data_IF_872352135707
#
_entry.id   IF_872352135707
#
_cell.length_a   1.000
_cell.length_b   1.000
_cell.length_c   1.000
_cell.angle_alpha   90.00
_cell.angle_beta   90.00
_cell.angle_gamma   90.00
#
_symmetry.space_group_name_H-M   'P 1'
#
loop_
_entity.id
_entity.type
_entity.pdbx_description
1 polymer ?
#
# COMPACT_ATOMS: atom_id res chain seq x y z
N UNK A 1 -30.09 -16.03 -1.88
CA UNK A 1 -28.95 -15.62 -3.12
C UNK A 1 -28.23 -14.50 -2.08
N UNK A 2 -28.89 -13.69 -1.64
CA UNK A 2 -28.44 -12.43 -0.78
C UNK A 2 -26.68 -12.98 -0.23
N UNK A 3 -26.63 -14.04 0.02
CA UNK A 3 -25.32 -14.45 0.55
C UNK A 3 -23.96 -14.37 -0.29
N UNK A 4 -23.86 -14.66 -1.20
CA UNK A 4 -23.44 -15.10 -2.59
C UNK A 4 -23.22 -14.12 -3.33
N UNK A 5 -23.54 -12.53 -3.22
CA UNK A 5 -23.01 -11.45 -3.42
C UNK A 5 -22.38 -10.34 -2.27
N UNK A 6 -22.21 -10.84 -1.15
CA UNK A 6 -21.88 -10.29 -0.20
C UNK A 6 -20.59 -10.45 -0.05
N UNK A 7 -19.42 -8.59 -0.08
CA UNK A 7 -18.29 -8.81 0.48
C UNK A 7 -17.74 -10.15 1.00
N UNK A 8 -18.42 -10.13 2.61
CA UNK A 8 -18.13 -10.91 3.29
C UNK A 8 -17.65 -12.72 2.82
N UNK A 9 -18.77 -12.93 1.59
CA UNK A 9 -18.52 -14.04 0.82
C UNK A 9 -17.78 -14.20 -0.37
N UNK A 10 -17.91 -12.48 -0.87
CA UNK A 10 -16.07 -12.76 -2.07
C UNK A 10 -14.96 -12.81 -1.62
N UNK A 11 -14.49 -12.25 -0.60
CA UNK A 11 -13.53 -12.18 0.10
C UNK A 11 -12.97 -12.95 1.32
N UNK A 12 -14.16 -13.43 2.05
CA UNK A 12 -14.07 -14.38 2.91
C UNK A 12 -13.71 -15.77 2.55
N UNK A 13 -13.29 -15.85 1.86
CA UNK A 13 -13.09 -17.40 0.75
C UNK A 13 -11.29 -16.84 0.39
N UNK A 14 -11.13 -15.86 0.40
CA UNK A 14 -9.22 -15.83 0.15
C UNK A 14 -8.49 -16.39 1.02
N UNK A 15 -7.57 -16.96 0.49
CA UNK A 15 -6.83 -17.73 1.59
C UNK A 15 -5.54 -16.93 1.98
N UNK A 16 -4.86 -17.51 2.33
CA UNK A 16 -3.50 -16.70 3.18
C UNK A 16 -2.48 -16.18 2.02
N UNK A 17 -2.62 -14.79 1.76
CA UNK A 17 -1.69 -14.46 0.77
C UNK A 17 -0.88 -13.31 1.13
N UNK A 18 0.31 -13.33 1.04
CA UNK A 18 1.24 -11.93 1.20
C UNK A 18 1.27 -10.84 0.44
N UNK A 19 1.47 -9.89 0.10
CA UNK A 19 1.51 -8.41 -0.17
C UNK A 19 2.95 -8.07 0.22
N UNK A 20 3.90 -7.91 -0.84
CA UNK A 20 5.17 -7.13 -0.71
C UNK A 20 5.81 -6.50 -1.67
N UNK A 21 5.79 -5.19 -1.32
CA UNK A 21 6.80 -4.27 -2.55
C UNK A 21 8.50 -4.41 -2.38
N UNK A 22 9.12 -5.50 -1.68
CA UNK A 22 10.26 -5.94 -1.81
C UNK A 22 10.48 -7.10 -1.96
N UNK A 23 11.51 -7.46 -2.98
CA UNK A 23 12.12 -9.33 -2.74
C UNK A 23 12.20 -9.80 -0.96
N UNK A 24 12.10 -11.20 -0.95
CA UNK A 24 12.40 -11.72 0.35
C UNK A 24 13.37 -12.72 -0.55
N UNK A 25 14.58 -13.43 0.73
CA UNK A 25 14.86 -14.52 0.24
C UNK A 25 14.03 -16.05 0.01
N UNK A 26 12.98 -15.76 0.60
CA UNK A 26 11.73 -17.46 0.23
C UNK A 26 10.75 -16.31 -1.02
N UNK A 27 10.99 -15.44 -1.64
CA UNK A 27 10.12 -14.63 -2.73
C UNK A 27 10.75 -13.41 -3.37
N UNK A 28 11.99 -14.28 -4.63
CA UNK A 28 12.29 -13.35 -5.26
C UNK A 28 11.89 -13.09 -6.62
N UNK A 29 10.68 -13.31 -6.49
CA UNK A 29 9.87 -12.65 -7.93
C UNK A 29 9.80 -11.12 -7.89
N UNK A 30 9.79 -10.24 -9.20
CA UNK A 30 10.11 -9.24 -9.20
C UNK A 30 8.68 -8.29 -8.94
N UNK A 31 9.17 -6.99 -7.91
CA UNK A 31 7.88 -5.97 -7.57
C UNK A 31 8.17 -4.90 -8.37
N UNK A 32 6.37 -4.83 -8.18
CA UNK A 32 5.73 -3.03 -8.81
C UNK A 32 7.26 -2.42 -8.69
N UNK A 33 7.45 -1.35 -9.45
CA UNK A 33 8.30 -0.11 -9.95
C UNK A 33 6.94 1.13 -8.64
N UNK A 34 7.65 1.24 -7.50
CA UNK A 34 7.79 2.10 -6.20
C UNK A 34 7.53 3.83 -7.08
N UNK A 35 6.68 4.27 -6.42
CA UNK A 35 6.48 5.91 -7.03
C UNK A 35 8.03 6.61 -7.04
N UNK A 36 8.56 7.06 -8.20
CA UNK A 36 9.45 7.87 -8.54
C UNK A 36 9.27 9.04 -8.45
N UNK A 37 9.89 10.12 -8.09
CA UNK A 37 9.77 11.50 -8.45
C UNK A 37 10.47 11.94 -9.15
N UNK A 38 10.28 12.69 -10.15
CA UNK A 38 10.80 13.65 -11.41
C UNK A 38 11.63 14.52 -10.36
N UNK A 39 12.66 14.65 -10.54
CA UNK A 39 13.34 15.96 -10.29
C UNK A 39 14.06 16.40 -11.52
N UNK A 40 13.57 18.01 -11.43
CA UNK A 40 14.04 19.14 -12.43
C UNK A 40 15.24 19.89 -11.77
N UNK A 41 16.45 19.71 -12.72
CA UNK A 41 17.18 20.20 -11.85
C UNK A 41 17.38 21.95 -12.49
N UNK A 42 17.26 22.62 -11.23
CA UNK A 42 16.86 24.06 -11.91
C UNK A 42 17.60 24.88 -12.66
N UNK A 43 18.52 24.54 -13.05
CA UNK A 43 19.86 24.71 -13.44
C UNK A 43 19.78 24.30 -15.02
N UNK A 44 20.00 23.42 -15.13
CA UNK A 44 20.30 22.95 -16.78
C UNK A 44 18.55 22.41 -17.49
N UNK A 45 18.34 23.48 -18.24
CA UNK A 45 16.69 23.37 -19.28
C UNK A 45 16.20 22.09 -19.46
N UNK A 46 15.00 21.99 -18.22
CA UNK A 46 14.02 21.47 -18.66
C UNK A 46 14.25 19.87 -18.76
N UNK A 47 14.95 19.14 -17.68
CA UNK A 47 15.41 18.02 -17.96
C UNK A 47 14.93 17.35 -16.19
N UNK A 48 14.06 16.65 -16.49
CA UNK A 48 13.62 16.19 -15.47
C UNK A 48 13.70 14.33 -15.25
N UNK A 49 14.45 14.12 -14.22
CA UNK A 49 15.10 13.02 -14.38
C UNK A 49 14.38 12.32 -13.26
N UNK A 50 13.91 10.97 -13.91
CA UNK A 50 12.91 10.12 -12.72
C UNK A 50 13.98 9.84 -11.58
N UNK A 51 14.11 10.04 -10.61
CA UNK A 51 14.96 9.51 -9.21
C UNK A 51 14.17 8.99 -8.50
N UNK A 52 14.70 7.90 -8.21
CA UNK A 52 13.85 6.53 -7.30
C UNK A 52 14.25 7.27 -6.04
N UNK A 53 13.66 8.28 -5.14
CA UNK A 53 13.42 9.17 -4.22
C UNK A 53 12.84 8.36 -3.16
N UNK A 54 11.85 7.51 -3.46
CA UNK A 54 10.90 6.87 -2.87
C UNK A 54 11.06 5.54 -2.33
N UNK A 55 11.97 4.62 -1.61
CA UNK A 55 11.65 3.80 -1.39
C UNK A 55 11.32 3.63 0.37
N UNK A 56 10.36 2.55 0.33
CA UNK A 56 9.98 1.50 1.50
C UNK A 56 9.16 0.38 1.17
N UNK A 57 9.74 0.19 2.17
CA UNK A 57 9.41 -1.58 2.26
C UNK A 57 8.06 -1.80 2.97
N UNK A 58 6.79 -1.87 1.96
CA UNK A 58 5.58 -2.44 2.41
C UNK A 58 4.95 -3.75 2.32
N UNK A 59 4.79 -4.30 3.61
CA UNK A 59 4.20 -5.79 3.24
C UNK A 59 2.93 -6.10 4.07
N UNK A 60 2.41 -6.88 4.02
CA UNK A 60 1.25 -7.67 4.56
C UNK A 60 0.83 -8.91 4.34
N UNK A 61 0.38 -9.70 5.54
CA UNK A 61 -0.60 -10.70 5.23
C UNK A 61 -1.79 -10.80 5.29
N UNK A 62 -2.39 -11.54 4.61
CA UNK A 62 -4.01 -11.62 4.32
C UNK A 62 -4.61 -12.19 4.66
N UNK A 63 -5.61 -12.92 5.51
CA UNK A 63 -6.68 -14.12 5.31
C UNK A 63 -7.89 -13.70 5.39
N UNK A 64 -8.81 -14.81 4.81
CA UNK A 64 -10.35 -13.74 4.97
C UNK A 64 -10.77 -12.53 4.34
N UNK A 65 -9.51 -11.89 3.61
CA UNK A 65 -9.29 -10.43 3.56
C UNK A 65 -9.38 -9.66 4.52
N UNK A 66 -8.86 -10.17 6.12
CA UNK A 66 -8.46 -9.31 7.18
C UNK A 66 -6.95 -8.95 7.03
N UNK A 67 -5.81 -8.53 7.35
CA UNK A 67 -4.80 -8.13 7.48
C UNK A 67 -4.85 -8.96 8.61
N UNK A 68 -3.58 -9.56 8.57
CA UNK A 68 -3.00 -10.52 10.00
C UNK A 68 -2.32 -10.01 10.21
N UNK A 69 -0.86 -9.36 9.52
CA UNK A 69 0.52 -8.87 9.31
C UNK A 69 0.53 -7.76 8.98
N UNK A 70 1.12 -6.12 9.12
CA UNK A 70 1.35 -5.30 8.28
C UNK A 70 2.41 -4.35 8.65
N UNK A 71 3.93 -4.27 8.26
CA UNK A 71 4.84 -3.61 8.39
C UNK A 71 4.85 -2.87 6.84
N UNK A 72 5.43 -1.96 7.98
CA UNK A 72 6.24 -0.85 6.82
C UNK A 72 7.21 -0.18 6.95
N UNK A 73 8.49 -0.02 6.78
CA UNK A 73 9.81 0.39 7.06
C UNK A 73 10.67 0.88 5.75
N UNK A 74 11.52 1.70 6.39
CA UNK A 74 12.32 2.32 5.36
C UNK A 74 11.85 3.77 4.74
N UNK A 75 10.51 4.62 5.90
CA UNK A 75 10.22 5.71 5.17
C UNK A 75 11.15 6.73 5.43
N UNK A 76 11.03 7.85 4.53
CA UNK A 76 12.24 8.91 4.45
C UNK A 76 12.06 9.67 5.42
N UNK A 77 10.92 9.70 6.49
CA UNK A 77 10.90 10.50 7.18
C UNK A 77 11.20 9.56 8.93
N UNK A 78 11.95 8.20 9.00
CA UNK A 78 12.65 7.58 9.91
C UNK A 78 11.55 7.52 10.78
N UNK A 79 10.52 7.67 10.86
CA UNK A 79 9.41 7.43 11.96
C UNK A 79 8.64 5.36 11.90
N UNK A 80 8.91 5.76 13.42
CA UNK A 80 8.42 4.18 13.50
C UNK A 80 7.28 4.00 13.08
N UNK A 81 6.64 2.53 12.22
CA UNK A 81 5.73 2.13 11.89
C UNK A 81 5.07 1.36 12.95
N UNK A 82 5.44 1.16 14.10
CA UNK A 82 4.61 0.25 15.24
C UNK A 82 3.28 0.42 15.38
N UNK A 83 2.78 1.96 15.57
CA UNK A 83 1.49 2.10 15.91
C UNK A 83 0.17 1.82 14.57
N UNK A 84 1.41 2.54 13.29
CA UNK A 84 0.64 1.73 12.06
C UNK A 84 0.07 0.59 11.75
N UNK A 85 0.95 -0.46 12.22
CA UNK A 85 1.36 -1.66 12.27
C UNK A 85 -0.43 -2.44 12.60
N UNK A 86 0.09 -1.95 14.02
CA UNK A 86 -1.24 -2.70 15.26
C UNK A 86 -2.34 -1.89 14.51
N UNK A 87 -2.67 -0.65 14.54
CA UNK A 87 -3.39 -0.20 14.04
C UNK A 87 -4.44 -0.94 12.41
N UNK A 88 -3.73 -1.65 11.63
CA UNK A 88 -3.88 -2.07 10.47
C UNK A 88 -4.58 -3.92 10.41
N UNK A 89 -3.90 -4.62 11.73
CA UNK A 89 -4.29 -5.78 11.98
C UNK A 89 -6.09 -6.07 12.31
N UNK A 90 -6.69 -6.95 11.73
CA UNK A 90 -7.92 -7.04 11.50
C UNK A 90 -8.60 -6.03 10.67
N UNK A 91 -8.01 -5.38 9.72
CA UNK A 91 -8.53 -4.09 9.26
C UNK A 91 -8.79 -4.95 7.66
N UNK A 92 -10.08 -4.83 7.43
CA UNK A 92 -11.01 -5.43 5.87
C UNK A 92 -10.32 -4.72 4.50
N UNK A 93 -9.76 -5.58 4.13
CA UNK A 93 -8.70 -5.01 2.50
C UNK A 93 -9.94 -4.34 1.85
N UNK A 94 -11.02 -4.81 1.89
CA UNK A 94 -12.25 -4.30 0.38
C UNK A 94 -12.81 -3.18 1.01
N UNK A 95 -12.80 -2.67 2.41
CA UNK A 95 -13.60 -1.81 2.67
C UNK A 95 -12.60 -0.37 3.01
N UNK A 96 -10.99 -0.71 2.36
CA UNK A 96 -10.24 0.38 2.30
C UNK A 96 -10.68 1.25 1.04
N UNK A 97 -11.41 1.84 1.32
CA UNK A 97 -11.56 2.89 0.39
C UNK A 97 -10.53 3.86 -0.64
N UNK A 98 -9.54 4.53 0.93
CA UNK A 98 -8.83 5.46 0.42
C UNK A 98 -7.29 5.40 1.34
N UNK A 99 -7.03 4.62 0.85
CA UNK A 99 -5.35 3.85 1.27
C UNK A 99 -4.50 5.02 2.25
N UNK A 100 -4.60 6.39 1.06
CA UNK A 100 -3.59 7.75 2.46
C UNK A 100 -4.45 8.31 3.14
N UNK A 101 -6.04 7.83 3.25
CA UNK A 101 -6.62 8.38 5.12
C UNK A 101 -6.03 7.28 5.54
N UNK A 102 -6.60 6.34 5.32
CA UNK A 102 -5.79 5.07 5.63
C UNK A 102 -4.99 4.83 7.04
N UNK A 103 -4.00 5.32 5.97
CA UNK A 103 -2.39 4.98 6.37
C UNK A 103 -2.20 6.24 7.89
N UNK A 104 -2.96 7.63 7.22
CA UNK A 104 -2.65 8.67 8.03
C UNK A 104 -3.87 8.01 9.80
N UNK A 105 -4.74 7.50 9.31
CA UNK A 105 -5.17 7.40 11.12
C UNK A 105 -4.55 6.13 11.48
N UNK A 106 -3.58 5.84 10.28
CA UNK A 106 -2.95 4.83 11.47
C UNK A 106 -1.49 5.22 11.86
N UNK A 107 -1.39 6.25 11.52
CA UNK A 107 -0.59 7.60 12.47
C UNK A 107 0.74 7.65 11.51
N UNK A 108 0.48 7.45 10.42
CA UNK A 108 1.59 8.10 9.72
C UNK A 108 1.42 9.35 9.23
N UNK A 109 2.80 9.53 9.04
CA UNK A 109 2.61 11.53 9.11
C UNK A 109 2.23 11.50 7.33
N UNK A 110 1.93 12.86 7.18
CA UNK A 110 0.95 13.17 6.43
C UNK A 110 1.49 12.93 4.55
N UNK A 111 3.16 13.52 4.72
CA UNK A 111 3.91 13.44 3.43
C UNK A 111 3.77 11.80 2.93
N UNK A 112 4.36 10.97 3.81
CA UNK A 112 4.31 9.51 3.40
C UNK A 112 3.12 8.75 3.35
N UNK A 113 2.06 8.82 3.84
CA UNK A 113 0.60 8.28 3.42
C UNK A 113 0.06 9.30 2.85
N UNK A 114 0.45 10.15 2.29
CA UNK A 114 0.00 10.66 0.99
C UNK A 114 0.54 9.96 -0.37
N UNK A 115 1.67 9.87 -0.32
CA UNK A 115 3.01 9.15 -1.48
C UNK A 115 2.33 7.91 -1.69
N UNK A 116 2.44 7.00 -0.41
CA UNK A 116 1.87 5.46 -0.45
C UNK A 116 0.58 5.18 -0.77
N UNK A 117 -0.17 6.11 0.10
CA UNK A 117 -1.56 5.63 -0.24
C UNK A 117 -2.10 6.08 -1.80
N UNK A 118 -1.70 7.17 -2.39
CA UNK A 118 -2.26 7.06 -3.69
C UNK A 118 -1.22 6.13 -4.35
N UNK A 119 -0.49 6.01 -4.99
CA UNK A 119 0.26 4.50 -4.99
C UNK A 119 -0.67 3.60 -4.74
N UNK A 120 -0.94 2.93 -3.42
CA UNK A 120 -1.80 2.11 -3.23
C UNK A 120 -3.22 1.30 -3.65
N UNK A 121 -3.97 3.12 -4.04
CA UNK A 121 -5.15 2.96 -4.19
C UNK A 121 -4.62 2.93 -5.95
N UNK A 122 -3.73 3.45 -6.33
CA UNK A 122 -3.58 2.95 -8.02
C UNK A 122 -3.53 1.55 -8.28
N UNK A 123 -2.96 0.69 -7.42
CA UNK A 123 -3.13 -0.85 -7.45
C UNK A 123 -4.11 -1.33 -6.91
N UNK A 124 -4.61 -1.05 -5.82
CA UNK A 124 -5.85 -2.00 -5.35
C UNK A 124 -6.84 -1.64 -5.52
N UNK A 125 -7.41 -0.51 -5.83
CA UNK A 125 -8.67 -0.19 -6.37
C UNK A 125 -8.97 -0.85 -7.43
N UNK A 126 -9.99 -1.44 -7.25
CA UNK A 126 -10.47 -2.18 -8.90
C UNK A 126 -11.41 -0.38 -9.14
N UNK A 127 -11.11 -0.06 -10.43
CA UNK A 127 -11.92 1.01 -11.12
C UNK A 127 -13.38 0.48 -10.44
N UNK A 128 -14.25 0.89 -9.71
CA UNK A 128 -15.54 0.94 -10.04
C UNK A 128 -16.01 1.15 -11.79
N UNK A 129 -16.74 0.64 -12.30
CA UNK A 129 -16.89 0.55 -13.69
C UNK A 129 -17.99 1.91 -13.52
N UNK A 130 -17.73 2.90 -14.53
CA UNK A 130 -18.70 3.74 -14.34
C UNK A 130 -19.81 3.56 -15.23
N UNK A 131 -21.01 3.35 -14.43
CA UNK A 131 -22.05 2.99 -15.30
C UNK A 131 -22.83 4.25 -15.46
#
# INVERSE_FOLDING_TARGET
MTELESHDWTFGQTPLFTFSTHPSEDDARERPKLPGHYYCHPRQGMLCQLTNMFQFNLAFEARHGLVQKFSLSDLSSGEDASSLSESMVNARIWEIGDWAQRLRAGGLNGKDASSIGKWLNSLLRTKESSD
#
